data_IF_649434235076
#
_entry.id   IF_649434235076
#
_cell.length_a   1.000
_cell.length_b   1.000
_cell.length_c   1.000
_cell.angle_alpha   90.00
_cell.angle_beta   90.00
_cell.angle_gamma   90.00
#
_symmetry.space_group_name_H-M   'P 1'
#
loop_
_entity.id
_entity.type
_entity.pdbx_description
1 polymer ?
#
# COMPACT_ATOMS: atom_id res chain seq x y z
N UNK A 1 20.75 -1.50 -1.95
CA UNK A 1 19.80 -1.59 -1.27
C UNK A 1 18.89 0.00 -1.70
N UNK A 2 18.57 -0.14 -2.29
CA UNK A 2 18.00 1.44 -2.90
C UNK A 2 16.80 1.78 -1.40
N UNK A 3 17.83 3.02 -1.03
CA UNK A 3 17.34 4.09 -0.20
C UNK A 3 16.41 4.72 -0.98
N UNK A 4 15.25 4.24 -1.06
CA UNK A 4 14.18 5.08 -1.81
C UNK A 4 13.19 5.54 -0.26
N UNK A 5 12.93 6.83 -0.47
CA UNK A 5 12.20 7.48 0.42
C UNK A 5 10.71 6.74 0.94
N UNK A 6 10.56 5.75 1.91
CA UNK A 6 9.79 4.97 1.95
C UNK A 6 8.11 5.66 2.53
N UNK A 7 8.30 7.07 2.77
CA UNK A 7 7.27 7.75 2.76
C UNK A 7 6.45 8.02 1.55
N UNK A 8 5.16 7.96 2.39
CA UNK A 8 4.19 8.15 0.75
C UNK A 8 3.51 8.98 1.37
N UNK A 9 2.35 10.20 1.00
CA UNK A 9 1.51 11.28 1.35
C UNK A 9 0.21 10.60 0.76
N UNK A 10 -0.97 10.70 1.35
CA UNK A 10 -1.95 10.40 1.01
C UNK A 10 -2.36 11.94 0.17
N UNK A 11 -3.71 11.41 -1.30
CA UNK A 11 -4.15 12.53 -1.60
C UNK A 11 -5.71 12.27 -1.75
N UNK A 12 -5.99 12.92 -2.02
CA UNK A 12 -7.83 13.02 -1.95
C UNK A 12 -8.23 12.42 -3.59
N UNK A 13 -9.33 12.03 -3.53
CA UNK A 13 -9.83 11.68 -5.08
C UNK A 13 -11.01 12.42 -5.01
N UNK A 14 -11.24 13.28 -6.20
CA UNK A 14 -11.58 14.43 -6.36
C UNK A 14 -13.74 13.17 -6.79
N UNK A 15 -14.71 14.06 -5.74
CA UNK A 15 -15.57 13.20 -5.83
C UNK A 15 -15.82 11.76 -5.91
N UNK A 16 -15.15 11.21 -4.80
CA UNK A 16 -14.98 9.70 -3.95
C UNK A 16 -14.96 9.77 -2.62
N UNK A 17 -15.16 9.16 -1.48
CA UNK A 17 -15.26 8.98 0.14
C UNK A 17 -13.28 8.67 0.23
N UNK A 18 -12.65 8.14 -1.10
CA UNK A 18 -11.57 7.01 -0.87
C UNK A 18 -9.91 8.33 -0.48
N UNK A 19 -9.76 8.03 -0.01
CA UNK A 19 -7.89 8.39 -0.30
C UNK A 19 -7.09 7.03 -0.91
N UNK A 20 -6.16 7.99 -2.16
CA UNK A 20 -5.07 7.25 -2.22
C UNK A 20 -3.49 7.42 -2.06
N UNK A 21 -2.87 6.25 -1.38
CA UNK A 21 -1.60 6.47 -1.62
C UNK A 21 -1.16 6.21 -3.14
N UNK A 22 0.47 6.43 -3.07
CA UNK A 22 1.22 5.58 -4.07
C UNK A 22 1.92 4.51 -3.55
N UNK A 23 1.76 3.81 -4.36
CA UNK A 23 2.38 2.75 -4.08
C UNK A 23 4.10 2.44 -4.82
N UNK A 24 5.24 2.31 -3.32
CA UNK A 24 6.88 2.59 -4.27
C UNK A 24 6.99 1.32 -5.43
N UNK A 25 7.59 2.00 -6.25
CA UNK A 25 7.93 0.89 -7.10
C UNK A 25 8.56 -0.15 -7.39
N UNK A 26 9.67 -0.72 -5.91
CA UNK A 26 10.41 -1.40 -5.16
C UNK A 26 9.21 -2.35 -4.81
N UNK A 27 8.09 -1.55 -4.34
CA UNK A 27 7.28 -2.69 -3.98
C UNK A 27 6.53 -3.28 -5.01
N UNK A 28 6.00 -2.84 -6.25
CA UNK A 28 5.67 -3.07 -7.32
C UNK A 28 6.59 -3.95 -7.86
N UNK A 29 7.78 -4.06 -8.49
CA UNK A 29 8.78 -4.50 -8.58
C UNK A 29 9.00 -6.36 -7.84
N UNK A 30 8.87 -6.20 -6.52
CA UNK A 30 9.32 -7.22 -5.82
C UNK A 30 7.89 -7.60 -5.83
N UNK A 31 6.79 -7.33 -5.96
CA UNK A 31 5.59 -8.79 -5.90
C UNK A 31 5.09 -8.38 -7.27
N UNK A 32 5.45 -8.09 -8.45
CA UNK A 32 5.21 -8.32 -9.54
C UNK A 32 4.09 -7.40 -9.71
N UNK A 33 3.81 -6.50 -8.93
CA UNK A 33 1.60 -6.10 -9.05
C UNK A 33 1.89 -5.15 -10.52
N UNK A 34 0.62 -5.17 -10.85
CA UNK A 34 0.03 -4.37 -12.10
C UNK A 34 -1.11 -3.99 -12.04
N UNK A 35 -1.39 -2.58 -12.48
CA UNK A 35 -2.76 -2.32 -12.76
C UNK A 35 -3.81 -3.00 -13.19
N UNK A 36 -4.64 -3.11 -12.13
CA UNK A 36 -5.92 -3.73 -11.89
C UNK A 36 -5.78 -5.37 -10.84
N UNK A 37 -4.60 -5.45 -10.60
CA UNK A 37 -4.15 -6.52 -9.36
C UNK A 37 -5.05 -6.00 -7.81
N UNK A 38 -5.68 -7.24 -7.25
CA UNK A 38 -6.43 -7.06 -6.25
C UNK A 38 -5.53 -6.76 -4.52
N UNK A 39 -5.69 -5.93 -3.88
CA UNK A 39 -4.76 -6.19 -2.34
C UNK A 39 -6.08 -5.72 -1.57
N UNK A 40 -5.46 -7.13 -0.26
CA UNK A 40 -5.86 -7.15 0.63
C UNK A 40 -5.43 -6.29 1.76
N UNK A 41 -6.04 -5.64 2.57
CA UNK A 41 -5.58 -4.78 3.93
C UNK A 41 -5.84 -5.33 4.65
N UNK A 42 -5.63 -5.44 6.08
CA UNK A 42 -5.60 -6.07 7.14
C UNK A 42 -5.16 -4.58 8.38
N UNK A 43 -5.45 -4.53 9.80
CA UNK A 43 -5.27 -3.59 10.70
C UNK A 43 -4.44 -4.69 11.81
N UNK A 44 -3.66 -4.70 12.35
CA UNK A 44 -2.77 -5.34 13.56
C UNK A 44 -2.23 -4.18 14.36
N UNK A 45 -2.65 -4.82 15.81
CA UNK A 45 -2.32 -3.99 16.51
C UNK A 45 -1.51 -5.15 18.00
N UNK A 46 -0.43 -4.42 17.95
CA UNK A 46 0.47 -5.36 18.95
C UNK A 46 1.25 -4.64 19.69
N UNK A 47 1.68 -4.50 20.88
CA UNK A 47 2.44 -4.05 22.20
C UNK A 47 2.10 -2.42 21.58
N UNK A 48 0.82 -2.35 21.48
CA UNK A 48 0.46 -0.75 22.02
C UNK A 48 0.68 0.37 20.10
N UNK A 49 1.15 -0.35 19.35
CA UNK A 49 1.43 -0.30 17.76
C UNK A 49 0.45 -0.36 16.76
N UNK A 50 -0.26 0.17 16.22
CA UNK A 50 -1.22 -0.35 14.96
C UNK A 50 -0.50 -0.16 13.77
N UNK A 51 -0.38 -0.89 13.22
CA UNK A 51 -0.02 -1.24 11.61
C UNK A 51 -0.92 -1.60 10.81
N UNK A 52 -0.58 -1.74 9.27
CA UNK A 52 -1.67 -2.03 8.25
C UNK A 52 -0.70 -3.12 7.50
N UNK A 53 -1.38 -4.30 6.91
CA UNK A 53 -1.12 -5.31 6.41
C UNK A 53 -1.36 -5.03 5.18
N UNK A 54 -0.67 -4.98 4.46
CA UNK A 54 -0.82 -5.12 2.58
C UNK A 54 -0.85 -6.42 1.59
N UNK A 55 -1.03 -7.22 1.51
CA UNK A 55 -1.20 -8.15 0.81
C UNK A 55 -1.85 -7.91 -0.46
N UNK A 56 -1.00 -8.66 -1.29
CA UNK A 56 -1.43 -9.13 -3.27
C UNK A 56 -2.06 -10.22 -2.46
N UNK A 57 -3.50 -10.04 -3.68
CA UNK A 57 -4.17 -11.50 -3.30
C UNK A 57 -3.46 -12.02 -5.02
N UNK A 58 -3.58 -13.37 -4.54
CA UNK A 58 -3.48 -14.08 -5.98
C UNK A 58 -4.49 -14.57 -6.56
N UNK A 59 -4.34 -14.00 -7.64
CA UNK A 59 -5.67 -14.73 -8.43
C UNK A 59 -5.13 -15.54 -9.22
#
# INVERSE_FOLDING_TARGET
MARGSSTTSLVSTGGSNSIRTTVPMWIVEQFGLKSGDKIQWSLHAENGAMSIIVTPQEG
#
